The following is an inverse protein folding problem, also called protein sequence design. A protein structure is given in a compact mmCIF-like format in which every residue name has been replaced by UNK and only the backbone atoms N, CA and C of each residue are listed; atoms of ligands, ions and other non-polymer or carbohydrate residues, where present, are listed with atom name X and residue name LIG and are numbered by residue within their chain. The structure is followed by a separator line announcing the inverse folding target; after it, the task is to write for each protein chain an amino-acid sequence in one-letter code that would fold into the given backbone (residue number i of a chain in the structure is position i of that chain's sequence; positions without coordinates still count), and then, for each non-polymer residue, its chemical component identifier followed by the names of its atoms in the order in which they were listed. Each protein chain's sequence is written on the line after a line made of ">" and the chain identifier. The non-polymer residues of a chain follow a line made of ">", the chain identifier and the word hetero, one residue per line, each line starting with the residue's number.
data_IF_883010749887
#
_entry.id   IF_883010749887
#
_cell.length_a   1.000
_cell.length_b   1.000
_cell.length_c   1.000
_cell.angle_alpha   90.00
_cell.angle_beta   90.00
_cell.angle_gamma   90.00
#
_symmetry.space_group_name_H-M   'P 1'
#
loop_
_entity.id
_entity.type
_entity.pdbx_description
1 polymer ?
#
# COMPACT_ATOMS: atom_id res chain seq x y z
N UNK A 1 -1.89 14.03 3.69
CA UNK A 1 -1.08 13.14 4.02
C UNK A 1 -1.62 12.56 5.15
N UNK A 2 -2.90 12.21 5.50
CA UNK A 2 -3.51 11.98 6.70
C UNK A 2 -3.19 10.26 6.19
N UNK A 3 -2.34 9.27 7.60
CA UNK A 3 -2.85 8.34 7.90
C UNK A 3 -3.36 7.96 7.96
N UNK A 4 -4.22 6.59 7.11
CA UNK A 4 -5.26 5.54 8.10
C UNK A 4 -5.06 4.37 7.84
N UNK A 5 -5.46 3.61 9.36
CA UNK A 5 -5.10 1.96 9.39
C UNK A 5 -7.10 1.63 9.51
N UNK A 6 -7.12 0.20 8.72
CA UNK A 6 -8.08 -0.41 9.18
C UNK A 6 -8.05 -1.96 9.13
N UNK A 7 -9.23 -2.01 9.56
CA UNK A 7 -8.92 -3.61 10.37
C UNK A 7 -10.19 -4.88 9.58
N UNK A 8 -9.80 -5.71 9.37
CA UNK A 8 -10.93 -6.48 9.29
C UNK A 8 -12.36 -6.36 8.57
N UNK A 9 -13.30 -6.38 9.01
CA UNK A 9 -14.93 -5.54 8.03
C UNK A 9 -14.76 -4.39 7.33
N UNK A 10 -14.09 -3.32 8.53
CA UNK A 10 -13.97 -2.09 7.66
C UNK A 10 -13.46 -2.01 6.23
N UNK A 11 -12.42 -2.42 6.07
CA UNK A 11 -11.52 -2.68 5.04
C UNK A 11 -12.70 -2.79 3.78
N UNK A 12 -13.71 -3.80 3.75
CA UNK A 12 -14.48 -3.86 2.32
C UNK A 12 -15.74 -2.98 2.33
N UNK A 13 -15.90 -2.44 3.72
CA UNK A 13 -16.93 -1.14 3.95
C UNK A 13 -16.42 -0.20 3.42
N UNK A 14 -14.91 -0.04 4.11
CA UNK A 14 -14.42 1.10 3.03
C UNK A 14 -14.14 1.09 1.66
N UNK A 15 -13.67 0.21 1.12
CA UNK A 15 -13.88 0.33 -0.13
C UNK A 15 -15.12 0.55 -0.93
N UNK A 16 -15.90 -0.17 -0.33
CA UNK A 16 -17.03 -0.10 -1.08
C UNK A 16 -17.94 1.45 -0.82
N UNK A 17 -17.51 1.78 0.29
CA UNK A 17 -18.05 3.53 0.40
C UNK A 17 -17.77 4.71 -0.69
N UNK A 18 -16.92 4.14 -1.39
CA UNK A 18 -15.79 5.33 -1.91
C UNK A 18 -16.20 5.19 -3.27
N UNK A 19 -16.38 6.43 -4.17
CA UNK A 19 -15.67 6.41 -5.83
C UNK A 19 -14.43 5.67 -6.41
N UNK A 20 -14.71 4.57 -6.47
CA UNK A 20 -12.99 3.82 -6.73
C UNK A 20 -12.67 4.07 -7.84
N UNK A 21 -11.01 3.84 -8.15
CA UNK A 21 -10.11 3.63 -9.43
C UNK A 21 -10.75 2.55 -9.42
N UNK A 22 -10.13 2.11 -11.12
CA UNK A 22 -10.28 0.58 -11.79
C UNK A 22 -9.20 -0.17 -11.21
N UNK A 23 -8.38 0.07 -10.24
CA UNK A 23 -7.70 -0.34 -9.62
C UNK A 23 -8.26 -1.16 -8.08
N UNK A 24 -8.92 -0.19 -7.53
CA UNK A 24 -9.73 -0.37 -6.47
C UNK A 24 -10.63 -1.18 -6.56
N UNK A 25 -11.55 -1.00 -7.75
CA UNK A 25 -12.75 -1.92 -8.34
C UNK A 25 -12.38 -3.41 -8.27
N UNK A 26 -10.93 -3.31 -9.02
CA UNK A 26 -10.43 -5.10 -8.96
C UNK A 26 -9.74 -5.61 -8.23
N UNK A 27 -9.67 -5.09 -6.98
CA UNK A 27 -8.58 -5.49 -5.46
C UNK A 27 -10.40 -5.79 -5.47
N UNK A 28 -11.54 -4.97 -4.60
CA UNK A 28 -13.00 -5.34 -4.25
C UNK A 28 -13.56 -6.64 -4.90
N UNK A 29 -13.14 -6.83 -6.62
CA UNK A 29 -13.81 -8.36 -6.91
C UNK A 29 -13.20 -8.74 -6.36
N UNK A 30 -11.70 -9.59 -6.25
CA UNK A 30 -10.80 -10.13 -5.44
C UNK A 30 -11.38 -10.11 -4.36
N UNK A 31 -11.45 -9.50 -3.40
CA UNK A 31 -12.02 -9.53 -1.81
C UNK A 31 -12.95 -10.58 -1.80
N UNK A 32 -14.39 -9.85 -2.93
CA UNK A 32 -15.62 -10.92 -3.20
C UNK A 32 -15.75 -11.85 -3.68
N UNK A 33 -14.50 -12.89 -4.79
CA UNK A 33 -14.44 -13.60 -5.15
C UNK A 33 -14.06 -14.73 -3.75
N UNK A 34 -13.20 -13.99 -2.97
CA UNK A 34 -12.68 -14.78 -2.49
C UNK A 34 -13.59 -15.41 -0.74
N UNK A 35 -14.40 -14.09 -0.83
CA UNK A 35 -15.74 -14.86 -0.15
C UNK A 35 -16.68 -15.17 -0.37
N UNK A 36 -17.15 -15.38 -2.16
CA UNK A 36 -17.74 -16.35 -2.28
C UNK A 36 -17.12 -17.48 -2.37
N UNK A 37 -15.94 -17.98 -2.12
CA UNK A 37 -15.32 -19.23 -2.25
C UNK A 37 -14.99 -19.64 -1.26
N UNK A 38 -15.44 -18.95 0.27
CA UNK A 38 -15.32 -19.40 1.59
C UNK A 38 -13.90 -19.05 1.84
N UNK A 39 -13.12 -18.65 1.26
CA UNK A 39 -11.48 -18.32 1.43
C UNK A 39 -11.36 -16.93 1.88
N UNK A 40 -11.83 -16.26 2.29
CA UNK A 40 -12.16 -14.91 2.65
C UNK A 40 -10.84 -14.62 3.87
N UNK A 41 -9.59 -13.94 3.38
CA UNK A 41 -8.85 -13.63 4.87
C UNK A 41 -9.44 -13.61 6.15
N UNK A 42 -8.67 -14.48 7.05
CA UNK A 42 -9.05 -14.22 8.57
C UNK A 42 -8.98 -12.95 9.25
N UNK A 43 -7.32 -12.45 8.82
CA UNK A 43 -6.75 -11.06 9.06
C UNK A 43 -6.70 -10.26 7.85
N UNK A 44 -7.00 -9.34 7.62
CA UNK A 44 -7.12 -7.82 6.61
C UNK A 44 -6.74 -7.09 7.63
N UNK A 45 -6.02 -6.45 6.69
CA UNK A 45 -5.63 -4.64 6.93
C UNK A 45 -5.35 -3.77 6.64
N UNK A 46 -5.59 -2.71 5.70
CA UNK A 46 -5.34 -1.54 4.99
C UNK A 46 -5.21 -0.84 5.71
N UNK A 47 -3.68 0.00 4.99
CA UNK A 47 -2.67 1.06 5.38
C UNK A 47 -3.01 2.10 4.05
N UNK A 48 -3.47 3.12 4.42
CA UNK A 48 -3.70 4.05 3.67
C UNK A 48 -3.56 5.49 3.72
N UNK A 49 -2.97 6.18 2.88
CA UNK A 49 -2.65 7.94 2.65
C UNK A 49 -3.54 8.90 1.88
N UNK A 50 -3.93 9.44 2.46
CA UNK A 50 -4.66 10.72 2.14
C UNK A 50 -4.04 11.11 0.89
N UNK A 51 -3.73 11.04 -0.40
CA UNK A 51 -3.94 12.12 -1.08
C UNK A 51 -4.00 13.64 -1.57
N UNK A 52 -2.89 14.65 -1.75
CA UNK A 52 -3.27 15.80 -1.66
C UNK A 52 -3.65 16.52 -2.60
N UNK A 53 -3.19 15.69 -3.86
CA UNK A 53 -3.87 15.94 -5.54
C UNK A 53 -3.96 14.34 -5.96
N UNK A 54 -5.19 14.32 -6.62
CA UNK A 54 -5.65 12.93 -7.26
C UNK A 54 -5.77 13.07 -9.07
N UNK A 55 -5.45 14.54 -9.47
CA UNK A 55 -5.14 14.70 -11.25
C UNK A 55 -4.09 14.94 -11.46
N UNK A 56 -2.66 14.62 -10.17
CA UNK A 56 -1.24 14.92 -10.52
C UNK A 56 -0.73 13.75 -11.87
N UNK A 57 -0.80 13.77 -13.30
CA UNK A 57 -0.60 12.82 -13.70
C UNK A 57 1.50 13.08 -13.75
N UNK A 58 1.88 12.10 -14.15
CA UNK A 58 3.09 12.11 -14.24
C UNK A 58 4.20 12.04 -13.24
N UNK A 59 3.74 12.48 -12.58
CA UNK A 59 4.75 12.60 -10.77
C UNK A 59 4.91 11.31 -9.90
N UNK A 60 5.85 12.18 -9.42
CA UNK A 60 6.07 11.12 -7.99
C UNK A 60 5.13 11.35 -6.78
N UNK A 61 4.97 10.84 -5.91
CA UNK A 61 4.41 11.01 -4.46
C UNK A 61 4.38 12.52 -4.12
N UNK A 62 3.57 13.46 -3.45
CA UNK A 62 3.38 14.68 -3.13
C UNK A 62 4.28 14.97 -2.10
N UNK A 63 5.09 15.57 -1.60
CA UNK A 63 5.88 15.97 -0.07
C UNK A 63 5.43 15.15 0.95
N UNK A 64 3.82 15.62 1.00
CA UNK A 64 2.93 15.31 2.53
C UNK A 64 2.63 13.93 2.89
N UNK A 65 2.59 13.20 0.85
CA UNK A 65 2.52 11.97 1.27
C UNK A 65 3.66 11.19 1.37
N UNK A 66 4.77 11.50 0.58
CA UNK A 66 5.64 10.92 0.59
C UNK A 66 6.51 10.93 2.34
N UNK A 67 5.97 12.30 2.76
CA UNK A 67 6.47 12.24 4.56
C UNK A 67 5.69 10.82 5.20
N UNK A 68 4.72 10.26 4.45
CA UNK A 68 4.39 9.19 5.36
C UNK A 68 4.80 7.88 4.90
N UNK A 69 5.64 7.90 4.32
CA UNK A 69 6.28 6.15 3.65
C UNK A 69 5.86 5.64 5.33
N UNK A 70 7.54 6.33 6.45
CA UNK A 70 7.82 5.58 7.26
C UNK A 70 7.15 5.32 8.13
N UNK A 71 6.15 6.29 8.28
CA UNK A 71 4.93 6.04 9.40
C UNK A 71 3.92 4.47 8.98
N UNK A 72 3.99 4.63 7.27
CA UNK A 72 2.76 3.46 6.95
C UNK A 72 3.77 1.94 6.74
N UNK A 73 5.08 2.28 6.63
CA UNK A 73 5.92 0.93 7.07
C UNK A 73 6.20 0.45 8.78
N UNK A 74 6.01 1.69 9.02
CA UNK A 74 6.06 1.15 10.68
C UNK A 74 4.59 0.38 11.57
N UNK A 75 3.98 1.21 10.88
CA UNK A 75 2.14 0.80 10.58
C UNK A 75 2.11 -0.64 10.43
N UNK A 76 2.51 -1.21 9.51
CA UNK A 76 2.55 -2.26 8.82
C UNK A 76 3.46 -3.45 9.78
N UNK A 77 4.41 -3.23 9.92
CA UNK A 77 5.57 -3.56 11.13
C UNK A 77 4.40 -3.78 11.80
N UNK A 78 3.84 -2.94 12.99
CA UNK A 78 2.84 -3.27 13.89
C UNK A 78 2.13 -4.35 13.76
N UNK A 79 1.32 -4.07 12.78
CA UNK A 79 0.11 -5.17 12.09
C UNK A 79 0.84 -6.19 12.13
N UNK A 80 1.99 -6.67 11.85
CA UNK A 80 2.44 -8.38 11.35
C UNK A 80 2.63 -8.83 12.58
N UNK A 81 3.83 -7.25 13.62
CA UNK A 81 3.69 -8.50 15.17
C UNK A 81 2.69 -8.93 15.75
N UNK A 82 1.03 -8.02 15.57
CA UNK A 82 0.11 -8.62 16.06
C UNK A 82 -0.21 -9.80 15.41
N UNK A 83 0.03 -10.09 14.32
CA UNK A 83 -0.30 -11.74 13.57
C UNK A 83 0.92 -12.27 13.98
N UNK A 84 1.76 -12.30 14.87
CA UNK A 84 2.61 -13.13 15.23
C UNK A 84 4.15 -13.41 13.89
N UNK A 85 4.43 -12.38 13.20
CA UNK A 85 5.05 -12.30 12.85
C UNK A 85 6.27 -11.40 12.76
N UNK A 86 7.32 -12.17 13.12
CA UNK A 86 8.77 -10.98 13.10
C UNK A 86 9.22 -10.87 11.79
N UNK A 87 8.92 -9.12 11.94
CA UNK A 87 9.51 -8.03 11.00
C UNK A 87 11.23 -7.38 11.37
N UNK A 88 12.39 -8.34 11.05
CA UNK A 88 12.76 -7.63 11.42
C UNK A 88 14.03 -7.04 10.28
N UNK A 89 14.59 -5.90 10.39
CA UNK A 89 15.12 -4.84 9.94
C UNK A 89 16.11 -5.11 9.17
N UNK A 90 16.54 -5.40 8.01
CA UNK A 90 18.10 -5.81 6.95
C UNK A 90 18.65 -4.60 7.57
N UNK A 91 20.40 -4.95 8.12
CA UNK A 91 21.19 -4.00 8.15
C UNK A 91 21.96 -3.70 6.92
N UNK A 92 21.58 -4.56 5.73
CA UNK A 92 22.16 -3.21 4.39
C UNK A 92 20.46 -3.80 3.43
N UNK A 93 20.36 -2.92 2.87
CA UNK A 93 19.70 -2.96 1.20
C UNK A 93 19.58 -4.00 0.59
N UNK A 94 18.81 -4.22 0.06
CA UNK A 94 19.08 -5.91 -0.84
C UNK A 94 19.64 -5.39 -1.97
N UNK A 95 20.82 -6.21 -2.70
CA UNK A 95 21.18 -6.02 -3.79
C UNK A 95 20.21 -6.09 -5.40
N UNK A 96 20.19 -5.45 -6.14
CA UNK A 96 19.79 -5.42 -7.14
C UNK A 96 18.43 -6.61 -7.59
N UNK A 97 19.41 -7.76 -7.93
CA UNK A 97 18.95 -8.97 -8.38
C UNK A 97 18.07 -9.56 -7.50
N UNK A 98 18.20 -8.84 -5.65
CA UNK A 98 17.50 -9.66 -5.18
C UNK A 98 16.23 -9.16 -4.65
N UNK A 99 15.76 -7.60 -5.51
CA UNK A 99 14.70 -7.35 -5.10
C UNK A 99 14.04 -7.81 -5.93
N UNK A 100 12.06 -7.77 -5.36
CA UNK A 100 10.70 -8.16 -5.78
C UNK A 100 10.56 -7.18 -7.17
N UNK A 101 10.63 -5.78 -7.27
CA UNK A 101 10.26 -4.61 -8.28
C UNK A 101 11.05 -4.46 -8.85
N UNK A 102 11.64 -3.94 -10.21
CA UNK A 102 11.98 -3.65 -11.12
C UNK A 102 12.60 -2.65 -10.42
N UNK A 103 14.17 -2.26 -11.01
CA UNK A 103 14.94 -1.07 -10.22
C UNK A 103 14.20 0.26 -10.91
N UNK A 104 13.90 0.57 -12.11
CA UNK A 104 12.99 1.59 -12.30
C UNK A 104 11.95 1.98 -11.82
N UNK A 105 11.44 1.18 -10.88
CA UNK A 105 9.91 1.24 -10.38
C UNK A 105 10.94 1.64 -8.52
N UNK A 106 11.89 2.11 -8.09
CA UNK A 106 12.40 2.66 -7.13
C UNK A 106 12.26 4.09 -7.41
N UNK A 107 11.73 5.03 -6.11
CA UNK A 107 11.16 5.96 -6.31
C UNK A 107 12.24 6.97 -6.72
N UNK A 108 13.73 6.58 -6.39
CA UNK A 108 14.47 7.51 -7.17
C UNK A 108 14.43 7.23 -8.56
N UNK A 109 15.08 6.45 -8.78
CA UNK A 109 14.97 5.84 -10.35
C UNK A 109 13.80 6.60 -10.91
N UNK A 110 12.45 6.15 -10.46
CA UNK A 110 11.10 6.52 -10.90
C UNK A 110 11.40 8.78 -10.72
N UNK A 111 11.53 9.22 -9.77
CA UNK A 111 11.72 10.26 -10.08
C UNK A 111 12.81 11.06 -11.34
N UNK A 112 13.96 10.64 -11.05
CA UNK A 112 14.69 10.45 -12.62
C UNK A 112 14.43 11.03 -13.83
N UNK A 113 13.42 9.61 -14.06
CA UNK A 113 12.97 9.56 -15.20
C UNK A 113 12.14 9.57 -15.57
N UNK A 114 11.23 10.83 -14.60
CA UNK A 114 10.31 11.69 -14.71
C UNK A 114 10.37 13.00 -16.55
N UNK A 115 9.50 12.70 -17.16
CA UNK A 115 9.81 13.73 -18.51
C UNK A 115 9.54 15.15 -17.42
N UNK A 116 10.27 15.88 -18.35
CA UNK A 116 9.76 17.32 -18.19
C UNK A 116 8.50 18.09 -18.57
#
# INVERSE_FOLDING_TARGET
>A
GELRVMHQEDVPRFMGAKKVSMHQAGFQEVLMSAQLADEFPEYITLIGVQPELLDDYGGSLRPCVKARIPDAVEAAVQVLQAWGVEAIPRDEPLAPEERVAPDELEIGAYERGRPD
#
